data_IF_489535951079
#
_entry.id   IF_489535951079
#
_cell.length_a   1.000
_cell.length_b   1.000
_cell.length_c   1.000
_cell.angle_alpha   90.00
_cell.angle_beta   90.00
_cell.angle_gamma   90.00
#
_symmetry.space_group_name_H-M   'P 1'
#
loop_
_entity.id
_entity.type
_entity.pdbx_description
1 polymer ?
#
# COMPACT_ATOMS: atom_id res chain seq x y z
N UNK A 1 -9.78 -23.96 16.20
CA UNK A 1 -10.67 -24.27 14.55
C UNK A 1 -9.91 -25.76 14.59
N UNK A 2 -11.17 -26.26 13.17
CA UNK A 2 -10.73 -27.19 12.70
C UNK A 2 -10.62 -26.90 11.30
N UNK A 3 -9.53 -27.31 10.51
CA UNK A 3 -8.70 -26.75 9.38
C UNK A 3 -9.15 -27.47 8.25
N UNK A 4 -10.08 -28.85 8.42
CA UNK A 4 -10.51 -29.37 7.61
C UNK A 4 -11.49 -29.86 6.31
N UNK A 5 -12.21 -28.79 6.75
CA UNK A 5 -13.39 -27.81 5.58
C UNK A 5 -12.34 -26.70 4.73
N UNK A 6 -11.58 -25.93 5.55
CA UNK A 6 -11.02 -24.88 4.60
C UNK A 6 -9.65 -25.39 3.96
N UNK A 7 -9.11 -26.35 3.97
CA UNK A 7 -8.04 -26.85 3.13
C UNK A 7 -8.39 -28.33 2.31
N UNK A 8 -7.92 -28.25 1.11
CA UNK A 8 -8.03 -30.09 0.47
C UNK A 8 -7.22 -30.71 0.55
N UNK A 9 -5.85 -30.73 1.50
CA UNK A 9 -5.00 -31.64 1.97
C UNK A 9 -4.33 -31.01 3.15
N UNK A 10 -3.60 -31.49 4.45
CA UNK A 10 -3.25 -31.84 5.53
C UNK A 10 -1.46 -32.33 5.49
N UNK A 11 -0.76 -32.23 5.07
CA UNK A 11 0.63 -32.49 5.25
C UNK A 11 1.02 -32.79 6.31
N UNK A 12 1.80 -33.41 7.06
CA UNK A 12 2.60 -33.78 7.72
C UNK A 12 4.03 -34.32 7.23
N UNK A 13 5.20 -33.34 7.87
CA UNK A 13 6.36 -33.91 7.33
C UNK A 13 6.63 -34.75 8.36
N UNK A 14 7.78 -36.15 8.00
CA UNK A 14 7.90 -37.10 8.88
C UNK A 14 8.90 -37.15 10.09
N UNK A 15 9.55 -35.46 9.68
CA UNK A 15 10.41 -34.40 10.97
C UNK A 15 9.84 -33.19 10.88
N UNK A 16 9.00 -32.72 11.15
CA UNK A 16 8.91 -31.57 11.60
C UNK A 16 9.48 -30.25 12.27
N UNK A 17 10.34 -31.13 12.93
CA UNK A 17 11.71 -30.05 13.93
C UNK A 17 12.56 -29.22 12.19
N UNK A 18 12.87 -30.65 11.65
CA UNK A 18 14.12 -30.91 11.16
C UNK A 18 13.50 -30.21 9.86
N UNK A 19 12.02 -29.83 9.19
CA UNK A 19 11.66 -29.47 7.97
C UNK A 19 11.85 -27.63 8.88
N UNK A 20 11.34 -27.26 10.04
CA UNK A 20 11.67 -25.69 9.92
C UNK A 20 13.05 -25.49 10.19
N UNK A 21 14.14 -26.56 10.63
CA UNK A 21 15.17 -26.17 10.48
C UNK A 21 16.13 -25.88 9.19
N UNK A 22 15.84 -26.91 8.27
CA UNK A 22 15.94 -26.48 6.95
C UNK A 22 15.32 -25.72 6.10
N UNK A 23 14.18 -25.42 6.76
CA UNK A 23 14.00 -24.18 6.02
C UNK A 23 14.25 -22.66 6.27
N UNK A 24 14.75 -22.99 7.36
CA UNK A 24 15.22 -21.43 7.95
C UNK A 24 16.59 -20.98 8.04
N UNK A 25 17.69 -22.67 7.24
CA UNK A 25 19.00 -22.58 6.59
C UNK A 25 18.29 -22.11 5.18
N UNK A 26 17.69 -22.93 4.41
CA UNK A 26 17.28 -22.55 3.19
C UNK A 26 17.18 -20.90 3.12
N UNK A 27 16.59 -20.40 3.82
CA UNK A 27 15.70 -18.89 3.79
C UNK A 27 16.83 -17.94 3.82
N UNK A 28 18.04 -18.14 5.00
CA UNK A 28 19.23 -17.96 5.04
C UNK A 28 20.06 -17.58 3.67
N UNK A 29 20.51 -19.32 3.24
CA UNK A 29 21.45 -19.75 2.64
C UNK A 29 21.15 -18.62 1.17
N UNK A 30 19.71 -18.79 0.58
CA UNK A 30 19.13 -18.60 -0.38
C UNK A 30 17.86 -17.40 -0.55
N UNK A 31 17.99 -16.40 0.39
CA UNK A 31 16.80 -15.52 0.37
C UNK A 31 16.08 -15.49 -0.98
N UNK A 32 16.66 -15.69 -2.32
CA UNK A 32 15.99 -15.01 -3.58
C UNK A 32 15.14 -17.13 -3.60
N UNK A 33 14.74 -18.15 -3.31
CA UNK A 33 14.65 -19.47 -3.01
C UNK A 33 13.09 -18.65 -3.44
N UNK A 34 12.53 -17.82 -2.65
CA UNK A 34 11.08 -16.85 -3.16
C UNK A 34 11.44 -16.10 -4.05
N UNK A 35 10.58 -16.26 -5.31
CA UNK A 35 10.76 -15.28 -6.48
C UNK A 35 9.53 -14.62 -6.23
N UNK A 36 8.47 -14.84 -5.85
CA UNK A 36 7.22 -14.09 -5.71
C UNK A 36 6.54 -14.06 -4.57
N UNK A 37 5.42 -13.15 -4.62
CA UNK A 37 4.34 -12.76 -2.97
C UNK A 37 3.47 -13.33 -3.59
N UNK A 38 2.10 -13.52 -3.12
CA UNK A 38 0.84 -13.55 -3.45
C UNK A 38 0.07 -12.38 -2.49
N UNK A 39 0.02 -11.18 -2.87
CA UNK A 39 -0.72 -10.21 -2.44
C UNK A 39 -1.97 -10.88 -0.98
N UNK A 40 -1.74 -10.59 0.19
CA UNK A 40 -3.20 -11.76 0.78
C UNK A 40 -4.28 -9.97 0.76
N UNK A 41 -3.93 -9.08 0.91
CA UNK A 41 -4.93 -7.63 0.72
C UNK A 41 -4.64 -6.97 -0.64
N UNK A 42 -5.95 -6.30 -0.41
CA UNK A 42 -6.10 -4.88 -1.34
C UNK A 42 -5.11 -4.03 -1.07
N UNK A 43 -3.99 -3.30 -1.33
CA UNK A 43 -3.20 -2.17 -1.06
C UNK A 43 -3.41 -0.59 -1.75
N UNK A 44 -3.24 0.15 -1.65
CA UNK A 44 -3.39 1.41 -2.08
C UNK A 44 -3.15 2.93 -1.02
N UNK A 45 -3.34 3.98 -1.69
CA UNK A 45 -2.94 5.01 -1.33
C UNK A 45 -4.19 6.26 -1.11
N UNK A 46 -4.23 6.85 -0.31
CA UNK A 46 -5.18 8.09 -0.72
C UNK A 46 -5.24 9.05 -1.69
N UNK A 47 -6.00 9.29 -3.07
CA UNK A 47 -5.70 10.31 -3.91
C UNK A 47 -6.87 11.31 -4.38
N UNK A 48 -6.42 12.14 -4.84
CA UNK A 48 -7.10 13.47 -4.78
C UNK A 48 -7.52 13.43 -6.53
N UNK A 49 -8.43 12.83 -6.95
CA UNK A 49 -9.11 12.59 -8.43
C UNK A 49 -10.19 13.75 -8.60
N UNK A 50 -10.12 13.65 -9.82
CA UNK A 50 -11.62 13.96 -10.28
C UNK A 50 -12.78 14.22 -9.73
N UNK A 51 -13.41 15.03 -8.99
CA UNK A 51 -14.64 14.75 -8.45
C UNK A 51 -15.99 14.59 -9.20
N UNK A 52 -16.51 13.30 -8.83
CA UNK A 52 -17.51 12.89 -9.73
C UNK A 52 -19.24 13.49 -9.16
N UNK A 53 -19.90 14.07 -9.89
CA UNK A 53 -20.63 14.75 -9.51
C UNK A 53 -22.19 14.01 -9.01
N UNK A 54 -22.70 13.85 -8.23
CA UNK A 54 -23.67 13.13 -8.24
C UNK A 54 -23.38 11.78 -7.43
N UNK A 55 -21.69 11.07 -7.28
CA UNK A 55 -21.35 10.30 -6.84
C UNK A 55 -20.41 10.17 -5.35
N UNK A 56 -19.34 11.04 -5.46
CA UNK A 56 -18.52 11.41 -4.47
C UNK A 56 -19.38 12.60 -3.68
N UNK A 57 -18.89 12.48 -2.02
CA UNK A 57 -19.79 12.95 -1.32
C UNK A 57 -19.00 14.46 -1.24
N UNK A 58 -20.17 15.77 -1.43
CA UNK A 58 -19.66 16.78 -1.47
C UNK A 58 -19.09 17.53 -0.06
N UNK A 59 -19.04 16.74 0.71
CA UNK A 59 -17.87 16.99 1.88
C UNK A 59 -16.57 16.80 1.81
N UNK A 60 -16.10 16.01 0.69
CA UNK A 60 -14.76 16.03 -0.43
C UNK A 60 -14.23 16.60 -1.17
N UNK A 61 -15.50 17.02 -1.63
CA UNK A 61 -14.91 18.26 -2.95
C UNK A 61 -14.00 19.44 -2.32
N UNK A 62 -13.42 19.72 -3.38
CA UNK A 62 -12.19 20.94 -3.44
C UNK A 62 -12.07 21.38 -4.43
N UNK A 63 -11.71 22.50 -4.53
CA UNK A 63 -11.68 23.40 -5.96
C UNK A 63 -10.04 23.36 -6.14
N UNK A 64 -9.19 23.29 -7.14
CA UNK A 64 -7.98 23.59 -7.32
C UNK A 64 -7.76 24.04 -8.37
N UNK A 65 -7.16 25.02 -8.97
CA UNK A 65 -6.89 25.20 -10.22
C UNK A 65 -8.10 25.65 -10.98
N UNK A 66 -8.60 25.71 -10.59
CA UNK A 66 -10.63 25.53 -11.35
C UNK A 66 -11.34 24.15 -11.95
N UNK A 67 -10.23 23.43 -11.37
CA UNK A 67 -11.00 21.90 -11.25
C UNK A 67 -11.18 21.18 -9.86
N UNK A 68 -12.57 20.84 -9.81
CA UNK A 68 -13.07 20.05 -8.59
C UNK A 68 -12.42 18.65 -8.59
N UNK A 69 -12.07 18.26 -7.07
CA UNK A 69 -11.45 16.96 -6.73
C UNK A 69 -12.35 16.54 -5.81
N UNK A 70 -11.85 15.32 -5.85
CA UNK A 70 -12.67 14.63 -4.15
C UNK A 70 -10.90 14.05 -3.79
N UNK A 71 -11.05 14.63 -2.65
CA UNK A 71 -9.58 14.56 -1.83
C UNK A 71 -9.53 12.90 -0.83
N UNK A 72 -10.20 12.32 -0.89
CA UNK A 72 -10.41 11.32 -0.05
C UNK A 72 -10.86 9.93 -0.96
N UNK A 73 -10.73 9.30 -2.38
CA UNK A 73 -10.56 8.03 -3.24
C UNK A 73 -9.55 7.23 -2.76
N UNK A 74 -9.42 5.72 -2.88
CA UNK A 74 -8.78 5.22 -2.75
C UNK A 74 -8.28 4.55 -3.82
N UNK A 75 -6.70 5.11 -3.97
CA UNK A 75 -6.34 4.58 -5.29
C UNK A 75 -5.49 3.25 -5.25
N UNK A 76 -6.43 2.14 -5.87
CA UNK A 76 -6.13 0.81 -5.61
C UNK A 76 -4.42 0.86 -5.94
N UNK A 77 -3.37 -0.06 -5.90
CA UNK A 77 -2.07 -0.50 -6.43
C UNK A 77 -2.06 -1.59 -6.53
N UNK A 78 -2.42 -2.41 -5.76
CA UNK A 78 -2.13 -3.79 -5.61
C UNK A 78 -3.36 -4.76 -5.10
N UNK A 79 -3.82 -5.72 -6.06
CA UNK A 79 -5.16 -6.35 -6.02
C UNK A 79 -4.66 -7.83 -4.80
N UNK A 80 -6.03 -7.33 -4.28
CA UNK A 80 -5.41 -9.22 -3.53
C UNK A 80 -5.72 -10.46 -4.34
N UNK A 81 -4.99 -11.58 -4.00
CA UNK A 81 -4.61 -12.69 -5.00
C UNK A 81 -3.43 -11.73 -5.64
N UNK A 82 -2.97 -10.76 -6.10
CA UNK A 82 -1.63 -10.17 -7.05
C UNK A 82 -0.24 -11.04 -6.66
N UNK A 83 -0.09 -11.85 -7.72
CA UNK A 83 1.50 -12.36 -7.82
C UNK A 83 2.48 -10.98 -7.83
N UNK A 84 3.27 -10.88 -7.24
CA UNK A 84 4.10 -9.76 -7.45
C UNK A 84 5.61 -10.33 -7.04
N UNK A 85 6.77 -9.93 -8.01
CA UNK A 85 7.92 -10.87 -8.13
C UNK A 85 8.96 -9.72 -6.63
N UNK A 86 9.89 -10.66 -6.21
CA UNK A 86 10.88 -9.81 -5.22
C UNK A 86 11.31 -8.72 -5.89
N UNK A 87 11.46 -9.13 -7.12
CA UNK A 87 12.43 -7.59 -7.70
C UNK A 87 11.71 -6.86 -8.42
N UNK A 88 9.85 -7.10 -8.49
CA UNK A 88 8.99 -6.12 -8.83
C UNK A 88 8.37 -5.23 -8.17
N UNK A 89 8.14 -3.96 -8.71
CA UNK A 89 7.65 -3.25 -7.66
C UNK A 89 6.06 -2.55 -8.39
N UNK A 90 5.37 -2.12 -7.62
CA UNK A 90 3.78 -0.99 -8.60
C UNK A 90 4.43 0.37 -8.22
N UNK A 91 3.92 0.85 -8.95
CA UNK A 91 4.21 2.64 -8.98
C UNK A 91 3.06 2.92 -9.47
N UNK A 92 2.69 4.25 -8.68
CA UNK A 92 1.42 5.19 -8.79
C UNK A 92 2.65 6.45 -8.50
N UNK A 93 2.13 7.50 -9.83
CA UNK A 93 1.99 8.92 -9.43
C UNK A 93 0.73 9.81 -8.56
N UNK A 94 1.20 10.76 -7.36
CA UNK A 94 0.65 11.18 -7.04
C UNK A 94 0.74 12.84 -7.17
N UNK A 95 -0.02 13.42 -7.11
CA UNK A 95 -0.34 14.54 -7.78
C UNK A 95 -0.68 15.78 -6.01
N UNK A 96 0.46 16.48 -5.57
CA UNK A 96 0.29 17.14 -4.52
C UNK A 96 0.38 18.43 -4.74
N UNK A 97 -0.57 19.56 -3.90
CA UNK A 97 -0.99 20.27 -4.47
C UNK A 97 -0.35 22.05 -2.86
N UNK A 98 0.13 22.89 -3.56
CA UNK A 98 0.68 23.54 -2.58
C UNK A 98 -0.07 24.25 -1.72
N UNK A 99 -1.37 24.64 -2.30
CA UNK A 99 -2.24 25.34 -1.32
C UNK A 99 -2.56 24.38 -0.17
N UNK A 100 -2.52 23.03 -0.47
CA UNK A 100 -2.67 22.04 0.81
C UNK A 100 -1.76 21.73 1.01
N UNK A 101 -0.38 22.06 0.97
CA UNK A 101 0.36 20.84 1.54
C UNK A 101 1.82 21.72 1.57
N UNK A 102 1.58 23.02 1.68
CA UNK A 102 2.99 23.68 1.87
C UNK A 102 3.94 23.86 3.27
N UNK A 103 2.83 23.11 4.04
CA UNK A 103 3.72 22.79 5.35
C UNK A 103 4.53 21.17 5.50
N UNK A 104 3.46 20.64 4.89
CA UNK A 104 3.84 18.94 4.90
C UNK A 104 3.06 18.27 3.70
N UNK A 105 3.46 17.01 3.02
CA UNK A 105 2.39 16.03 2.51
C UNK A 105 2.30 14.63 3.71
N UNK A 106 1.49 14.05 3.88
CA UNK A 106 1.06 13.13 4.51
C UNK A 106 0.57 12.02 3.09
N UNK A 107 1.22 10.88 3.25
CA UNK A 107 1.18 9.78 2.12
C UNK A 107 0.66 8.72 2.87
N UNK A 108 -0.34 8.42 3.55
CA UNK A 108 -0.85 7.50 3.90
C UNK A 108 -1.48 5.89 2.98
N UNK A 109 -0.94 4.95 3.47
CA UNK A 109 -1.04 3.51 3.24
C UNK A 109 -2.16 2.62 3.55
N UNK A 110 -3.11 2.49 2.70
CA UNK A 110 -4.21 1.95 3.26
C UNK A 110 -4.25 0.22 2.72
N UNK A 111 -5.00 -0.36 3.65
CA UNK A 111 -5.25 -2.02 2.96
C UNK A 111 -7.09 -2.65 3.51
N UNK A 112 -7.15 -3.11 2.20
CA UNK A 112 -8.88 -3.66 2.39
C UNK A 112 -8.72 -5.56 2.38
N UNK A 113 -9.04 -6.09 3.53
CA UNK A 113 -9.33 -7.05 3.70
C UNK A 113 -10.51 -7.95 3.61
N UNK A 114 -11.31 -6.89 2.70
CA UNK A 114 -12.57 -8.17 2.02
C UNK A 114 -11.95 -8.65 1.05
N UNK A 115 -13.24 -10.34 0.48
CA UNK A 115 -12.85 -10.65 -0.69
C UNK A 115 -13.36 -9.82 -2.29
N UNK A 116 -14.16 -9.28 -1.97
CA UNK A 116 -14.69 -8.65 -3.02
C UNK A 116 -13.92 -7.15 -3.02
N UNK A 117 -14.31 -6.57 -4.35
CA UNK A 117 -13.90 -4.88 -4.59
C UNK A 117 -13.58 -4.27 -3.42
N UNK A 118 -12.44 -3.36 -2.88
CA UNK A 118 -12.12 -2.60 -2.59
C UNK A 118 -13.40 -0.98 -2.46
N UNK A 119 -13.42 -1.02 -1.45
CA UNK A 119 -14.92 0.59 -1.62
C UNK A 119 -13.98 1.90 -2.01
N UNK A 120 -14.79 2.59 -2.85
CA UNK A 120 -13.89 3.74 -3.75
C UNK A 120 -13.18 5.03 -2.86
N UNK A 121 -13.21 4.58 -1.50
CA UNK A 121 -12.92 5.64 -0.57
C UNK A 121 -11.80 4.93 0.75
N UNK A 122 -11.08 5.62 0.93
CA UNK A 122 -10.02 5.26 2.00
C UNK A 122 -10.71 5.48 3.66
N UNK A 123 -11.60 6.32 3.65
CA UNK A 123 -12.48 6.19 4.79
C UNK A 123 -13.84 5.11 4.94
N UNK A 124 -13.74 4.15 3.77
CA UNK A 124 -14.89 3.55 3.98
C UNK A 124 -14.38 2.99 5.18
N UNK A 125 -15.80 2.08 5.76
CA UNK A 125 -15.80 0.61 6.75
C UNK A 125 -14.46 -0.17 6.20
N UNK A 126 -14.01 -1.06 6.86
CA UNK A 126 -12.89 -2.16 6.51
C UNK A 126 -11.67 -1.80 5.77
N UNK A 127 -11.72 -0.46 5.88
CA UNK A 127 -10.50 0.31 5.06
C UNK A 127 -9.08 0.03 6.66
N UNK A 128 -8.18 0.21 6.30
CA UNK A 128 -6.94 0.14 7.13
C UNK A 128 -6.29 0.92 6.83
N UNK A 129 -5.46 1.85 7.52
CA UNK A 129 -4.14 2.58 7.78
C UNK A 129 -3.41 1.73 7.95
N UNK A 130 -2.23 1.17 7.26
CA UNK A 130 -1.55 0.82 7.61
C UNK A 130 -0.23 1.49 8.21
N UNK A 131 0.46 2.45 7.52
CA UNK A 131 1.45 3.60 7.56
C UNK A 131 1.50 4.91 6.63
N UNK A 132 1.86 5.80 7.15
CA UNK A 132 2.16 6.60 5.98
C UNK A 132 3.60 7.26 5.45
N UNK A 133 4.37 7.91 4.90
CA UNK A 133 5.33 8.60 4.34
C UNK A 133 5.05 10.33 4.48
N UNK A 134 5.82 10.74 5.54
CA UNK A 134 5.64 12.51 5.52
C UNK A 134 6.46 13.10 5.04
N UNK A 135 6.57 14.43 3.91
CA UNK A 135 7.42 15.29 3.68
C UNK A 135 7.00 16.69 4.37
N UNK A 136 7.73 16.67 4.71
CA UNK A 136 8.30 18.32 5.90
C UNK A 136 8.65 19.35 4.61
N UNK A 137 7.62 20.26 4.37
CA UNK A 137 7.95 21.31 3.30
C UNK A 137 8.45 20.86 1.41
N UNK A 138 7.28 20.43 1.22
CA UNK A 138 7.42 19.95 0.00
C UNK A 138 7.54 20.88 -1.05
N UNK A 139 6.76 22.18 -0.97
CA UNK A 139 7.10 23.43 -1.52
C UNK A 139 8.22 24.64 -1.25
N UNK A 140 8.96 24.83 -1.73
CA UNK A 140 9.74 25.84 -1.89
C UNK A 140 8.76 27.28 -2.67
N UNK A 141 9.69 28.64 -2.58
CA UNK A 141 8.82 29.76 -3.01
C UNK A 141 8.63 29.69 -4.61
N UNK A 142 9.54 29.25 -5.23
CA UNK A 142 9.88 29.71 -6.26
C UNK A 142 8.96 28.02 -6.62
N UNK A 143 8.22 27.01 -6.10
CA UNK A 143 7.60 26.05 -6.89
C UNK A 143 6.56 26.21 -7.74
N UNK A 144 6.12 25.37 -8.60
CA UNK A 144 5.02 25.75 -9.38
C UNK A 144 3.81 25.21 -8.09
N UNK A 145 2.61 25.13 -8.41
CA UNK A 145 1.01 25.12 -7.53
C UNK A 145 0.92 23.57 -7.39
N UNK A 146 1.55 23.12 -8.24
CA UNK A 146 2.01 21.32 -8.12
C UNK A 146 2.94 20.69 -8.01
N UNK A 147 3.43 19.29 -7.35
CA UNK A 147 4.23 18.37 -8.37
C UNK A 147 3.99 16.82 -7.97
N UNK A 148 4.64 16.24 -8.58
CA UNK A 148 4.61 15.16 -8.90
C UNK A 148 5.50 14.00 -7.18
N UNK A 149 4.99 13.20 -6.76
CA UNK A 149 5.36 12.05 -6.15
C UNK A 149 5.60 11.02 -6.67
N UNK A 150 6.46 10.24 -6.61
CA UNK A 150 6.58 8.72 -7.32
C UNK A 150 6.46 7.76 -6.37
N UNK A 151 5.68 7.46 -5.94
CA UNK A 151 4.74 6.16 -4.61
C UNK A 151 5.18 5.15 -5.71
N UNK A 152 6.29 3.97 -4.67
CA UNK A 152 6.42 2.64 -4.91
C UNK A 152 5.90 1.61 -4.21
N UNK A 153 5.84 0.69 -4.30
CA UNK A 153 5.14 -0.86 -3.06
C UNK A 153 6.31 -1.85 -3.91
N UNK A 154 6.80 -2.40 -2.56
CA UNK A 154 7.88 -4.04 -3.03
C UNK A 154 7.52 -4.53 -2.24
N UNK A 155 7.07 -6.00 -2.89
CA UNK A 155 6.47 -7.03 -1.87
C UNK A 155 7.33 -8.21 -2.00
N UNK A 156 8.30 -7.72 -1.10
CA UNK A 156 10.32 -8.60 -0.83
C UNK A 156 10.01 -9.49 -0.11
N UNK A 157 11.07 -10.67 0.30
CA UNK A 157 11.17 -11.18 1.37
C UNK A 157 10.05 -10.94 2.45
N UNK A 158 10.23 -10.55 3.53
CA UNK A 158 9.47 -10.57 4.85
C UNK A 158 8.65 -9.38 4.95
N UNK A 159 8.41 -8.47 4.04
CA UNK A 159 8.31 -6.81 4.58
C UNK A 159 7.49 -6.19 3.53
N UNK A 160 6.77 -5.85 3.35
CA UNK A 160 6.44 -5.07 2.11
C UNK A 160 7.00 -3.82 2.06
N UNK A 161 7.51 -3.12 1.72
CA UNK A 161 8.54 -1.91 1.54
C UNK A 161 7.59 -0.66 0.79
N UNK A 162 7.39 0.92 1.05
CA UNK A 162 6.91 1.20 0.40
C UNK A 162 8.32 2.40 0.17
N UNK A 163 7.82 3.41 -0.87
CA UNK A 163 8.62 4.30 -0.97
C UNK A 163 7.95 5.52 -1.93
N UNK A 164 8.12 6.82 -1.22
CA UNK A 164 7.56 8.13 -1.94
C UNK A 164 9.33 8.70 -2.25
N UNK A 165 8.82 9.40 -3.57
CA UNK A 165 10.19 10.32 -4.14
C UNK A 165 9.47 11.71 -4.35
N UNK A 166 10.16 12.53 -4.43
CA UNK A 166 9.66 14.06 -4.15
C UNK A 166 10.82 14.57 -5.01
N UNK A 167 10.99 15.22 -5.86
CA UNK A 167 12.29 16.04 -6.37
C UNK A 167 13.62 14.53 -6.33
N UNK A 168 14.44 15.42 -5.18
CA UNK A 168 15.78 14.85 -5.07
C UNK A 168 15.55 13.68 -3.48
N UNK A 169 14.45 14.02 -2.71
CA UNK A 169 13.88 13.30 -1.77
C UNK A 169 13.53 12.18 -1.83
N UNK A 170 13.97 11.07 -1.22
CA UNK A 170 13.33 9.92 -1.22
C UNK A 170 13.02 9.49 0.39
N UNK A 171 11.87 9.06 1.11
CA UNK A 171 11.40 8.44 1.80
C UNK A 171 11.24 6.61 1.84
N UNK A 172 11.29 6.23 2.62
CA UNK A 172 10.54 4.28 2.89
C UNK A 172 10.30 4.33 4.13
N UNK A 173 9.35 3.73 4.17
CA UNK A 173 8.79 2.70 5.28
C UNK A 173 8.70 1.26 4.99
N UNK A 174 8.62 0.53 5.98
CA UNK A 174 8.41 -0.94 5.95
C UNK A 174 7.23 -1.38 6.93
N UNK A 175 6.11 -2.25 6.22
CA UNK A 175 4.78 -2.91 6.59
C UNK A 175 5.54 -4.40 6.76
N UNK A 176 5.29 -4.60 7.85
CA UNK A 176 5.19 -6.29 8.43
C UNK A 176 3.73 -7.00 7.58
N UNK A 177 3.92 -7.77 6.83
CA UNK A 177 2.77 -8.67 6.60
C UNK A 177 1.91 -9.54 7.78
N UNK A 178 1.32 -8.70 8.80
CA UNK A 178 1.00 -8.93 9.95
C UNK A 178 1.52 -10.19 10.97
N UNK A 179 2.42 -9.37 11.86
CA UNK A 179 2.70 -10.45 13.46
C UNK A 179 1.71 -10.58 14.19
N UNK A 180 0.38 -9.61 13.88
CA UNK A 180 -0.62 -9.63 15.01
C UNK A 180 -1.76 -8.68 14.10
N UNK A 181 -2.48 -9.99 13.49
CA UNK A 181 -4.07 -9.96 13.09
C UNK A 181 -4.37 -10.30 14.90
N UNK A 182 -4.58 -9.28 15.63
CA UNK A 182 -5.50 -9.85 16.64
C UNK A 182 -7.08 -9.48 16.36
N UNK A 183 -7.30 -10.89 16.31
CA UNK A 183 -8.84 -11.36 16.07
C UNK A 183 -9.84 -11.35 17.05
#
# INVERSE_FOLDING_TARGET
EKFYSKVKQIFVPPRPELAVVRGAVYAGLNPKAVTARISRRWYGVCQWMNFREGVDPESSRVKIDNIWRCQKRFGLMVKKGQKIGVDEYLEKELVIFKEFNSAGVIIPIYAFNGNETPPDYSTSSGMFKLAELNFDTPFSSTDVNSKIVTFKMYFGLSEIKATAKLDSREITTTLRFDATDVY
#
